data_IF_407840296446
#
_entry.id   IF_407840296446
#
_cell.length_a   1.000
_cell.length_b   1.000
_cell.length_c   1.000
_cell.angle_alpha   90.00
_cell.angle_beta   90.00
_cell.angle_gamma   90.00
#
_symmetry.space_group_name_H-M   'P 1'
#
loop_
_entity.id
_entity.type
_entity.pdbx_description
1 polymer ?
#
# COMPACT_ATOMS: atom_id res chain seq x y z
N UNK A 1 0.04 13.55 -11.02
CA UNK A 1 0.41 13.50 -9.95
C UNK A 1 -0.24 11.84 -10.11
N UNK A 2 0.70 11.54 -9.56
CA UNK A 2 0.80 9.96 -9.45
C UNK A 2 0.55 9.86 -7.64
N UNK A 3 -0.56 9.27 -7.30
CA UNK A 3 -0.93 9.08 -5.92
C UNK A 3 -0.36 8.15 -5.09
N UNK A 4 0.72 8.61 -4.18
CA UNK A 4 1.41 7.67 -3.69
C UNK A 4 1.80 7.64 -1.91
N UNK A 5 1.67 6.63 -1.58
CA UNK A 5 1.58 6.49 -0.52
C UNK A 5 2.51 5.63 0.26
N UNK A 6 3.26 6.49 1.22
CA UNK A 6 4.02 6.13 2.32
C UNK A 6 3.48 5.51 3.33
N UNK A 7 4.07 4.47 3.95
CA UNK A 7 3.89 4.04 5.73
C UNK A 7 4.92 3.08 6.38
N UNK A 8 5.18 3.63 7.04
CA UNK A 8 5.95 3.30 7.98
C UNK A 8 4.73 1.90 8.95
N UNK A 9 5.72 0.76 8.97
CA UNK A 9 4.11 -0.03 9.35
C UNK A 9 4.93 -0.38 11.08
N UNK A 10 3.45 -0.31 11.77
CA UNK A 10 3.20 -0.70 13.23
C UNK A 10 2.83 -2.32 13.13
N UNK A 11 2.55 -2.40 14.60
CA UNK A 11 2.25 -4.01 14.89
C UNK A 11 1.15 -4.19 13.88
N UNK A 12 -0.24 -3.90 14.33
CA UNK A 12 -0.98 -3.97 13.72
C UNK A 12 -1.48 -4.23 11.95
N UNK A 13 -0.45 -3.31 11.50
CA UNK A 13 -0.02 -3.28 10.09
C UNK A 13 0.33 -4.45 9.93
N UNK A 14 1.85 -5.33 10.66
CA UNK A 14 2.39 -6.53 10.39
C UNK A 14 1.22 -7.62 10.79
N UNK A 15 0.38 -7.64 12.00
CA UNK A 15 -0.04 -8.78 12.62
C UNK A 15 -1.60 -8.76 11.59
N UNK A 16 -2.41 -7.77 10.87
CA UNK A 16 -3.62 -7.90 11.36
C UNK A 16 -4.18 -7.25 9.74
N UNK A 17 -3.57 -6.18 9.45
CA UNK A 17 -4.18 -4.92 8.41
C UNK A 17 -3.48 -3.61 7.98
N UNK A 18 -2.92 -3.38 6.68
CA UNK A 18 -3.13 -1.61 6.60
C UNK A 18 -4.09 -1.04 6.36
N UNK A 19 -4.46 -0.08 7.43
CA UNK A 19 -4.75 1.12 6.95
C UNK A 19 -4.22 2.13 5.89
N UNK A 20 -5.08 2.17 4.40
CA UNK A 20 -4.63 3.31 3.90
C UNK A 20 -5.27 4.90 4.00
N UNK A 21 -4.44 5.54 3.27
CA UNK A 21 -5.37 7.10 3.30
C UNK A 21 -6.06 7.17 2.60
N UNK A 22 -7.07 7.72 2.71
CA UNK A 22 -8.27 8.03 2.36
C UNK A 22 -8.23 8.81 0.61
N UNK A 23 -7.24 9.51 0.57
CA UNK A 23 -6.83 10.23 -0.52
C UNK A 23 -6.35 9.18 -1.75
N UNK A 24 -5.68 7.87 -1.60
CA UNK A 24 -4.88 6.50 -2.21
C UNK A 24 -6.55 5.71 -3.13
N UNK A 25 -7.96 6.20 -1.87
CA UNK A 25 -9.05 5.48 -2.65
C UNK A 25 -10.44 5.91 -3.12
N UNK A 26 -9.98 7.42 -3.25
CA UNK A 26 -11.11 8.23 -3.01
C UNK A 26 -11.72 8.11 -4.74
N UNK A 27 -12.48 7.34 -4.81
CA UNK A 27 -13.68 6.53 -5.53
C UNK A 27 -14.34 5.46 -5.72
N UNK A 28 -13.59 4.68 -4.66
CA UNK A 28 -14.36 3.75 -4.15
C UNK A 28 -15.56 3.56 -3.49
N UNK A 29 -16.77 2.66 -3.73
CA UNK A 29 -17.56 2.81 -3.08
C UNK A 29 -17.61 2.36 -1.88
N UNK A 30 -18.17 3.41 -1.36
CA UNK A 30 -18.45 3.52 0.85
C UNK A 30 -19.50 1.49 1.18
N UNK A 31 -18.87 0.99 1.86
CA UNK A 31 -20.21 0.00 2.58
C UNK A 31 -19.80 -1.27 1.93
N UNK A 32 -18.88 -1.15 1.06
CA UNK A 32 -18.33 -2.64 -0.52
C UNK A 32 -17.23 -3.25 0.14
N UNK A 33 -17.15 -4.39 -0.25
CA UNK A 33 -15.71 -4.58 -0.83
C UNK A 33 -15.13 -4.91 -1.74
N UNK A 34 -14.09 -5.11 -2.17
CA UNK A 34 -13.80 -5.26 -3.60
C UNK A 34 -12.27 -5.71 -3.53
N UNK A 35 -12.05 -6.38 -4.45
CA UNK A 35 -10.47 -7.17 -4.24
C UNK A 35 -9.30 -6.37 -5.33
N UNK A 36 -8.23 -5.84 -4.92
CA UNK A 36 -7.45 -4.91 -5.56
C UNK A 36 -6.28 -5.41 -5.65
N UNK A 37 -5.80 -6.14 -7.12
CA UNK A 37 -4.83 -6.31 -7.30
C UNK A 37 -3.60 -5.12 -7.13
N UNK A 38 -2.59 -5.82 -6.58
CA UNK A 38 -1.45 -5.10 -6.21
C UNK A 38 0.20 -5.82 -7.09
N UNK A 39 0.84 -4.99 -7.48
CA UNK A 39 1.90 -6.14 -8.58
C UNK A 39 3.33 -5.33 -7.28
N UNK A 40 3.91 -6.13 -7.08
CA UNK A 40 5.44 -6.00 -6.31
C UNK A 40 6.68 -5.84 -7.41
N UNK A 41 7.52 -5.53 -6.86
CA UNK A 41 9.24 -5.19 -7.17
C UNK A 41 9.41 -6.09 -8.19
N UNK A 42 8.94 -7.38 -7.75
CA UNK A 42 9.66 -9.12 -8.47
C UNK A 42 8.48 -8.95 -9.65
N UNK A 43 7.45 -8.35 -9.62
CA UNK A 43 6.59 -8.85 -10.49
C UNK A 43 5.50 -9.54 -10.05
N UNK A 44 5.54 -10.09 -9.29
CA UNK A 44 4.84 -10.70 -8.59
C UNK A 44 2.90 -9.57 -8.27
N UNK A 45 1.90 -10.63 -8.75
CA UNK A 45 0.69 -9.49 -8.36
C UNK A 45 -0.07 -10.25 -7.16
N UNK A 46 -0.68 -9.51 -5.85
CA UNK A 46 -1.04 -9.98 -4.84
C UNK A 46 -2.51 -9.29 -5.09
N UNK A 47 -3.77 -10.29 -4.20
CA UNK A 47 -4.69 -9.73 -4.64
C UNK A 47 -5.27 -9.53 -2.76
N UNK A 48 -5.27 -8.37 -2.34
CA UNK A 48 -5.84 -7.70 -1.31
C UNK A 48 -7.12 -7.61 -1.02
N UNK A 49 -7.49 -8.12 -0.46
CA UNK A 49 -9.06 -7.51 0.02
C UNK A 49 -9.13 -5.88 1.16
N UNK A 50 -9.99 -4.91 -0.14
CA UNK A 50 -9.80 -3.94 0.73
C UNK A 50 -11.38 -3.41 0.92
N UNK A 51 -11.34 -3.24 1.98
CA UNK A 51 -12.74 -3.02 2.91
C UNK A 51 -12.84 -1.32 2.79
N UNK A 52 -13.98 -0.56 2.86
CA UNK A 52 -14.08 0.59 2.88
C UNK A 52 -15.60 0.79 3.38
N UNK A 53 -15.17 1.08 5.27
CA UNK A 53 -16.73 0.81 6.14
C UNK A 53 -17.69 2.21 6.03
N UNK A 54 -18.81 1.68 6.10
CA UNK A 54 -19.85 2.57 5.98
C UNK A 54 -19.67 3.50 6.75
N UNK A 55 -20.46 5.02 6.75
CA UNK A 55 -19.85 6.09 7.20
C UNK A 55 -18.76 6.82 7.13
N UNK A 56 -18.90 7.93 7.47
CA UNK A 56 -17.49 9.11 6.86
C UNK A 56 -16.17 8.81 7.19
N UNK A 57 -16.20 8.62 8.56
CA UNK A 57 -14.98 8.96 9.15
C UNK A 57 -13.95 7.56 9.60
N UNK A 58 -13.98 6.24 9.31
CA UNK A 58 -13.57 5.31 9.22
C UNK A 58 -12.42 4.83 7.60
N UNK A 59 -11.59 4.90 8.42
CA UNK A 59 -10.94 4.75 6.59
C UNK A 59 -10.92 3.03 6.29
N UNK A 60 -10.04 3.26 4.95
CA UNK A 60 -10.30 1.90 4.28
C UNK A 60 -9.07 0.98 5.03
N UNK A 61 -8.94 -0.16 4.60
CA UNK A 61 -7.94 -1.52 5.33
C UNK A 61 -7.81 -2.50 4.47
N UNK A 62 -6.72 -2.60 3.83
CA UNK A 62 -6.44 -3.79 3.34
C UNK A 62 -5.82 -5.15 4.08
N UNK A 63 -6.18 -6.71 3.46
CA UNK A 63 -6.45 -7.99 4.27
C UNK A 63 -6.65 -8.82 3.66
N UNK A 64 -6.46 -10.13 3.77
CA UNK A 64 -6.21 -11.20 3.09
C UNK A 64 -5.08 -11.24 2.73
N UNK A 65 -4.74 -11.55 1.76
CA UNK A 65 -2.90 -11.97 1.34
C UNK A 65 -2.40 -10.93 1.68
N UNK A 66 -2.45 -9.96 2.26
CA UNK A 66 -1.72 -8.67 2.68
C UNK A 66 -0.30 -9.59 4.02
N UNK A 67 -1.32 -10.27 4.27
CA UNK A 67 -0.08 -11.09 5.80
C UNK A 67 0.88 -11.92 4.58
N UNK A 68 0.36 -12.66 3.76
CA UNK A 68 1.34 -13.50 2.90
C UNK A 68 1.87 -12.62 2.06
N UNK A 69 1.84 -11.34 1.87
CA UNK A 69 2.85 -10.17 1.26
C UNK A 69 3.84 -10.40 2.61
N UNK A 70 3.41 -9.68 3.43
CA UNK A 70 4.13 -9.57 4.83
C UNK A 70 4.56 -10.74 5.37
N UNK A 71 4.92 -11.80 4.85
CA UNK A 71 5.79 -12.85 4.90
C UNK A 71 6.61 -13.09 3.95
N UNK A 72 5.98 -13.07 2.98
CA UNK A 72 7.25 -13.26 1.74
C UNK A 72 7.88 -12.41 1.47
N UNK A 73 7.51 -10.77 1.74
CA UNK A 73 8.76 -10.09 2.27
C UNK A 73 9.31 -9.96 3.38
N UNK A 74 9.08 -10.56 4.15
CA UNK A 74 9.93 -10.59 5.59
C UNK A 74 9.82 -8.99 6.30
N UNK A 75 8.23 -8.94 6.40
CA UNK A 75 8.22 -7.20 6.50
C UNK A 75 8.39 -7.16 8.13
N UNK A 76 8.47 -6.20 8.81
CA UNK A 76 9.45 -5.88 10.07
C UNK A 76 8.12 -4.34 10.54
N UNK A 77 7.82 -4.20 11.78
CA UNK A 77 7.78 -3.13 12.80
C UNK A 77 9.07 -2.45 11.82
N UNK A 78 8.92 -0.69 11.38
CA UNK A 78 9.61 0.26 11.31
C UNK A 78 10.28 -0.07 10.24
N UNK A 79 9.58 -1.04 8.95
CA UNK A 79 9.93 -1.03 7.58
C UNK A 79 8.84 -0.16 7.10
N UNK A 80 9.20 0.15 5.88
CA UNK A 80 8.46 1.52 5.06
C UNK A 80 7.94 0.83 3.67
N UNK A 81 6.81 1.16 3.79
CA UNK A 81 6.31 0.47 2.22
C UNK A 81 5.85 1.62 1.50
N UNK A 82 5.59 1.75 0.40
CA UNK A 82 5.05 2.55 -0.79
C UNK A 82 4.30 1.89 -1.64
N UNK A 83 2.72 2.37 -1.78
CA UNK A 83 1.71 1.88 -2.65
C UNK A 83 1.61 3.42 -3.58
N UNK A 84 1.84 2.84 -4.93
CA UNK A 84 1.49 3.94 -6.01
C UNK A 84 0.57 3.22 -7.03
N UNK A 85 -0.70 4.23 -7.62
CA UNK A 85 -1.71 3.80 -8.69
C UNK A 85 -0.83 4.09 -9.95
N UNK A 86 -0.83 3.28 -10.32
CA UNK A 86 0.08 2.99 -11.79
C UNK A 86 -1.56 3.22 -12.52
N UNK A 87 -1.38 4.13 -13.86
CA UNK A 87 -2.35 5.10 -14.12
C UNK A 87 -2.11 4.49 -15.58
N UNK A 88 -0.70 3.88 -16.39
CA UNK A 88 -0.45 3.73 -17.56
C UNK A 88 -1.22 2.54 -18.07
N UNK A 89 -2.37 1.70 -17.55
CA UNK A 89 -3.07 0.76 -18.19
C UNK A 89 -4.52 0.56 -18.01
N UNK A 90 -4.91 1.86 -18.62
CA UNK A 90 -6.30 2.56 -18.63
C UNK A 90 -6.76 1.83 -19.67
N UNK A 91 -5.79 0.95 -20.41
CA UNK A 91 -6.49 0.08 -21.62
C UNK A 91 -7.70 -0.88 -20.90
N UNK A 92 -7.74 -1.49 -20.17
CA UNK A 92 -9.18 -2.26 -19.82
C UNK A 92 -9.40 -2.24 -18.42
N UNK A 93 -9.74 -0.69 -18.06
CA UNK A 93 -11.01 -0.62 -16.71
C UNK A 93 -10.28 -0.88 -15.11
N UNK A 94 -9.20 -1.56 -15.20
CA UNK A 94 -9.07 -1.76 -13.55
C UNK A 94 -7.54 -1.18 -13.59
N UNK A 95 -7.46 -0.12 -12.32
CA UNK A 95 -6.43 0.48 -11.72
C UNK A 95 -5.73 -0.58 -11.44
N UNK A 96 -4.41 -0.79 -11.56
CA UNK A 96 -3.49 -1.45 -11.22
C UNK A 96 -2.70 -0.82 -9.81
N UNK A 97 -2.63 -1.36 -8.94
CA UNK A 97 -1.55 -0.61 -8.01
C UNK A 97 -0.04 -1.25 -8.22
N UNK A 98 0.39 -0.52 -7.33
CA UNK A 98 1.88 -1.16 -7.13
C UNK A 98 2.24 -0.97 -5.59
N UNK A 99 3.21 -2.24 -5.04
CA UNK A 99 3.88 -1.94 -3.80
C UNK A 99 4.71 -2.46 -3.99
N UNK A 100 5.91 -1.89 -2.83
CA UNK A 100 6.93 -1.94 -3.01
C UNK A 100 7.45 -1.87 -0.90
N UNK A 101 8.59 -2.68 -0.61
CA UNK A 101 9.78 -2.05 0.55
C UNK A 101 10.58 -1.15 -0.08
N UNK A 102 10.72 -0.32 0.72
CA UNK A 102 11.61 1.22 1.00
C UNK A 102 12.76 0.41 1.26
N UNK A 103 13.80 0.21 0.84
CA UNK A 103 15.47 0.13 1.65
C UNK A 103 15.45 1.01 2.12
N UNK A 104 16.15 1.20 3.69
CA UNK A 104 16.30 1.91 4.25
C UNK A 104 17.64 2.57 3.75
N UNK A 105 18.75 1.76 3.73
CA UNK A 105 19.89 2.03 2.66
C UNK A 105 19.71 3.45 2.15
N UNK A 106 18.69 4.02 1.02
CA UNK A 106 18.60 4.78 0.45
C UNK A 106 18.01 6.56 1.22
N UNK A 107 18.25 5.98 2.53
CA UNK A 107 17.40 7.27 3.52
C UNK A 107 18.54 7.65 4.33
N UNK A 108 20.03 6.82 4.12
CA UNK A 108 21.12 7.30 5.20
C UNK A 108 22.01 8.60 3.73
N UNK A 109 22.06 8.23 2.26
CA UNK A 109 22.19 9.38 1.41
C UNK A 109 21.16 10.53 0.96
N UNK A 110 19.83 10.10 1.23
CA UNK A 110 18.94 11.73 1.56
C UNK A 110 19.32 12.61 2.98
N UNK A 111 19.77 12.32 3.91
CA UNK A 111 20.34 13.12 5.09
C UNK A 111 21.64 13.88 5.09
N UNK A 112 22.59 12.71 4.32
CA UNK A 112 23.97 13.48 4.06
C UNK A 112 24.20 14.34 3.29
N UNK A 113 22.90 15.27 2.30
CA UNK A 113 23.33 16.51 2.00
C UNK A 113 22.53 17.45 2.66
N UNK A 114 22.78 17.21 4.38
CA UNK A 114 21.79 18.33 4.90
C UNK A 114 22.95 18.68 6.16
N UNK A 115 24.11 17.92 5.74
CA UNK A 115 25.38 18.63 6.66
C UNK A 115 26.03 19.69 5.96
N UNK A 116 25.97 20.91 6.38
CA UNK A 116 26.99 21.78 6.33
C UNK A 116 27.02 22.32 7.68
#
# INVERSE_FOLDING_TARGET
MEKIFTKKLNIIDIERRIVLSENLIKGFPRGHEAYLKFKDEDGKVWTFRCRVPPGGSSRPALSGDWFLFVRSKQLKVGDVIEIALDREKDRAGVDQFTISKIETSSMGDYFSDYKT
#
